data_IF_760024743328
#
_entry.id   IF_760024743328
#
_cell.length_a   1.000
_cell.length_b   1.000
_cell.length_c   1.000
_cell.angle_alpha   90.00
_cell.angle_beta   90.00
_cell.angle_gamma   90.00
#
_symmetry.space_group_name_H-M   'P 1'
#
loop_
_entity.id
_entity.type
_entity.pdbx_description
1 polymer ?
#
# COMPACT_ATOMS: atom_id res chain seq x y z
N UNK A 1 -7.13 -8.90 20.99
CA UNK A 1 -7.68 -9.28 19.73
C UNK A 1 -6.74 -10.03 18.90
N UNK A 2 -5.08 -9.06 19.25
CA UNK A 2 -4.05 -9.70 18.50
C UNK A 2 -3.72 -11.15 18.64
N UNK A 3 -3.77 -11.59 20.16
CA UNK A 3 -3.87 -13.01 20.97
C UNK A 3 -4.65 -13.85 20.26
N UNK A 4 -5.79 -13.23 19.55
CA UNK A 4 -7.42 -14.71 19.50
C UNK A 4 -6.82 -14.37 17.36
N UNK A 5 -6.22 -13.70 16.84
CA UNK A 5 -6.10 -13.56 15.17
C UNK A 5 -4.75 -14.10 15.06
N UNK A 6 -3.96 -14.55 15.94
CA UNK A 6 -2.42 -13.97 15.29
C UNK A 6 -2.11 -15.72 14.84
N UNK A 7 -2.46 -16.81 15.58
CA UNK A 7 -2.73 -18.45 15.15
C UNK A 7 -3.21 -18.69 13.76
N UNK A 8 -4.27 -17.66 13.47
CA UNK A 8 -5.12 -18.07 12.22
C UNK A 8 -4.47 -17.05 10.76
N UNK A 9 -3.95 -16.29 11.43
CA UNK A 9 -3.20 -15.24 10.15
C UNK A 9 -1.58 -16.46 10.13
N UNK A 10 -1.40 -16.29 10.96
CA UNK A 10 0.19 -17.56 10.97
C UNK A 10 0.16 -18.93 9.91
N UNK A 11 -1.20 -19.51 9.90
CA UNK A 11 -1.77 -20.70 9.31
C UNK A 11 -1.94 -19.65 7.90
N UNK A 12 -2.74 -18.68 7.57
CA UNK A 12 -3.17 -18.29 6.22
C UNK A 12 -1.80 -18.01 5.38
N UNK A 13 -1.02 -17.37 6.57
CA UNK A 13 0.60 -17.06 5.95
C UNK A 13 1.67 -18.26 5.36
N UNK A 14 1.47 -18.93 6.35
CA UNK A 14 1.99 -20.20 5.81
C UNK A 14 1.86 -21.02 4.85
N UNK A 15 0.21 -21.02 4.68
CA UNK A 15 -0.40 -21.81 3.08
C UNK A 15 0.01 -20.79 1.84
N UNK A 16 -0.21 -19.22 2.35
CA UNK A 16 -0.26 -18.65 0.92
C UNK A 16 1.80 -18.07 0.37
N UNK A 17 2.81 -18.09 1.76
CA UNK A 17 3.98 -18.05 1.60
C UNK A 17 4.39 -19.60 1.03
N UNK A 18 3.88 -20.86 0.60
CA UNK A 18 4.34 -22.06 0.17
C UNK A 18 4.92 -23.01 1.53
N UNK A 19 4.56 -22.36 2.69
CA UNK A 19 5.31 -23.28 4.05
C UNK A 19 4.40 -24.09 4.57
N UNK A 20 2.66 -24.02 4.13
CA UNK A 20 2.34 -25.11 4.45
C UNK A 20 2.43 -26.17 3.76
N UNK A 21 2.24 -27.76 4.12
CA UNK A 21 2.06 -28.90 3.52
C UNK A 21 1.24 -28.92 2.40
N UNK A 22 1.63 -29.52 1.03
CA UNK A 22 0.80 -29.46 0.37
C UNK A 22 1.03 -27.64 -0.25
N UNK A 23 1.51 -27.17 -0.05
CA UNK A 23 1.28 -25.56 -1.24
C UNK A 23 2.16 -25.60 -2.10
N UNK A 24 1.89 -25.33 -3.44
CA UNK A 24 3.04 -25.19 -4.48
C UNK A 24 3.35 -23.76 -4.25
N UNK A 25 3.00 -22.51 -4.16
CA UNK A 25 3.04 -21.22 -4.02
C UNK A 25 4.71 -20.89 -4.35
N UNK A 26 5.77 -21.71 -3.62
CA UNK A 26 7.01 -21.39 -3.53
C UNK A 26 8.23 -22.17 -4.02
N UNK A 27 7.27 -23.20 -4.86
CA UNK A 27 8.30 -24.30 -5.85
C UNK A 27 8.86 -23.66 -7.20
N UNK A 28 9.37 -22.71 -6.82
CA UNK A 28 10.31 -21.17 -8.15
C UNK A 28 11.30 -21.02 -7.42
N UNK A 29 12.42 -21.26 -8.07
CA UNK A 29 14.06 -21.17 -7.72
C UNK A 29 14.28 -19.55 -7.37
N UNK A 30 13.60 -19.01 -8.28
CA UNK A 30 13.70 -17.24 -8.21
C UNK A 30 12.97 -17.26 -6.77
N UNK A 31 12.29 -17.34 -5.96
CA UNK A 31 11.64 -17.33 -4.76
C UNK A 31 10.50 -15.91 -4.75
N UNK A 32 10.26 -15.97 -5.65
CA UNK A 32 8.58 -15.61 -5.99
C UNK A 32 7.94 -16.70 -5.93
N UNK A 33 6.42 -15.98 -5.78
CA UNK A 33 5.34 -16.52 -5.07
C UNK A 33 4.53 -16.69 -6.42
N UNK A 34 4.13 -18.01 -6.63
CA UNK A 34 2.71 -18.65 -7.28
C UNK A 34 1.75 -19.13 -7.02
N UNK A 35 0.49 -17.63 -6.95
CA UNK A 35 -0.59 -18.68 -6.19
C UNK A 35 -1.62 -18.96 -6.80
N UNK A 36 -1.41 -19.11 -8.82
CA UNK A 36 -2.22 -19.52 -9.40
C UNK A 36 -2.84 -20.84 -9.30
N UNK A 37 -2.23 -21.90 -8.47
CA UNK A 37 -2.77 -23.27 -8.19
C UNK A 37 -3.96 -23.33 -7.60
N UNK A 38 -4.57 -22.06 -7.24
CA UNK A 38 -5.99 -22.26 -6.23
C UNK A 38 -7.01 -21.65 -6.91
N UNK A 39 -6.00 -20.64 -7.61
CA UNK A 39 -7.23 -19.40 -7.97
C UNK A 39 -6.44 -18.81 -9.23
N UNK A 40 -7.50 -18.97 -10.68
CA UNK A 40 -6.65 -17.99 -11.80
C UNK A 40 -6.59 -16.70 -11.21
N UNK A 41 -8.14 -16.28 -10.44
CA UNK A 41 -8.03 -14.95 -10.13
C UNK A 41 -7.55 -14.39 -9.14
N UNK A 42 -6.58 -15.13 -8.33
CA UNK A 42 -5.94 -14.53 -7.57
C UNK A 42 -5.38 -13.12 -6.89
N UNK A 43 -5.50 -12.39 -7.74
CA UNK A 43 -4.54 -11.40 -7.67
C UNK A 43 -6.56 -10.49 -7.17
N UNK A 44 -7.92 -10.87 -7.53
CA UNK A 44 -8.74 -10.28 -7.21
C UNK A 44 -9.02 -9.07 -8.24
N UNK A 45 -8.37 -9.00 -9.53
CA UNK A 45 -8.48 -7.98 -10.53
C UNK A 45 -9.10 -8.81 -11.79
N UNK A 46 -10.11 -8.89 -12.08
CA UNK A 46 -10.76 -9.97 -12.99
C UNK A 46 -10.34 -9.35 -14.06
N UNK A 47 -10.37 -8.49 -14.99
CA UNK A 47 -9.61 -8.05 -16.67
C UNK A 47 -8.34 -7.42 -16.66
N UNK A 48 -7.95 -7.50 -15.41
CA UNK A 48 -6.50 -7.02 -15.58
C UNK A 48 -5.70 -8.37 -16.76
N UNK A 49 -4.86 -6.80 -17.28
CA UNK A 49 -4.17 -7.13 -18.41
C UNK A 49 -2.99 -9.06 -18.44
N UNK A 50 -2.30 -8.47 -17.67
CA UNK A 50 -1.30 -9.68 -17.56
C UNK A 50 -2.12 -10.75 -17.06
N UNK A 51 -3.15 -10.94 -15.77
CA UNK A 51 -3.24 -11.88 -15.36
C UNK A 51 -4.52 -12.58 -16.56
N UNK A 52 -5.25 -11.95 -17.19
CA UNK A 52 -5.44 -12.72 -18.41
C UNK A 52 -4.93 -13.20 -18.88
N UNK A 53 -3.37 -12.77 -19.47
CA UNK A 53 -2.55 -13.66 -20.17
C UNK A 53 -1.98 -14.51 -19.93
N UNK A 54 -2.04 -14.65 -18.76
CA UNK A 54 -1.16 -15.65 -17.96
C UNK A 54 -2.24 -16.85 -18.19
N UNK A 55 -3.39 -16.23 -17.51
CA UNK A 55 -4.36 -17.69 -18.18
C UNK A 55 -4.89 -17.99 -19.23
N UNK A 56 -5.10 -16.90 -20.21
CA UNK A 56 -5.32 -17.05 -21.60
C UNK A 56 -4.24 -17.98 -22.40
N UNK A 57 -2.83 -18.12 -22.25
CA UNK A 57 -1.48 -18.78 -22.21
C UNK A 57 -1.07 -19.59 -21.46
N UNK A 58 -2.04 -20.04 -21.04
CA UNK A 58 -2.04 -21.15 -19.74
C UNK A 58 -0.49 -21.06 -19.28
N UNK A 59 -0.15 -19.92 -18.66
CA UNK A 59 1.29 -19.89 -18.05
C UNK A 59 1.02 -19.85 -16.23
N UNK A 60 -0.30 -20.27 -16.04
CA UNK A 60 -0.26 -20.41 -14.61
C UNK A 60 0.99 -21.42 -13.52
N UNK A 61 1.47 -22.13 -14.18
CA UNK A 61 3.14 -22.88 -13.69
C UNK A 61 4.07 -22.38 -13.42
N UNK A 62 4.23 -20.91 -14.81
CA UNK A 62 5.15 -20.91 -15.04
C UNK A 62 5.29 -19.16 -15.37
N UNK A 63 4.53 -18.56 -14.26
CA UNK A 63 4.45 -17.30 -14.05
C UNK A 63 3.81 -16.28 -13.09
N UNK A 64 5.01 -15.49 -11.93
CA UNK A 64 4.61 -14.95 -11.42
C UNK A 64 4.36 -13.63 -11.34
N UNK A 65 3.02 -13.29 -10.60
CA UNK A 65 2.58 -11.93 -10.32
C UNK A 65 3.40 -11.23 -9.72
N UNK A 66 3.68 -9.42 -9.40
CA UNK A 66 4.73 -9.44 -8.54
C UNK A 66 3.52 -9.04 -7.25
N UNK A 67 2.17 -8.30 -7.19
CA UNK A 67 1.62 -7.80 -6.55
C UNK A 67 1.49 -9.01 -5.16
N UNK A 68 1.42 -10.40 -5.64
CA UNK A 68 1.77 -11.56 -4.91
C UNK A 68 2.50 -11.61 -3.76
N UNK A 69 3.92 -11.40 -4.67
CA UNK A 69 4.94 -11.85 -3.30
C UNK A 69 5.57 -10.32 -2.88
N UNK A 70 5.11 -8.99 -3.21
CA UNK A 70 4.65 -7.98 -2.40
C UNK A 70 3.76 -7.98 -1.38
N UNK A 71 2.72 -8.53 -1.00
CA UNK A 71 1.71 -8.48 -0.15
C UNK A 71 2.48 -9.40 1.13
N UNK A 72 3.09 -10.79 0.33
CA UNK A 72 3.56 -11.74 1.28
C UNK A 72 5.22 -10.96 2.31
N UNK A 73 5.43 -9.64 1.65
CA UNK A 73 6.57 -8.58 1.75
C UNK A 73 5.79 -8.23 3.54
N UNK A 74 4.56 -7.25 2.78
CA UNK A 74 4.04 -6.32 3.82
C UNK A 74 3.29 -7.40 5.07
N UNK A 75 2.64 -8.83 4.59
CA UNK A 75 2.42 -9.66 5.85
C UNK A 75 3.45 -10.04 6.57
N UNK A 76 4.34 -10.00 5.71
CA UNK A 76 5.83 -10.88 7.07
C UNK A 76 5.92 -9.77 7.92
N UNK A 77 5.93 -8.48 7.33
CA UNK A 77 6.29 -7.41 8.80
C UNK A 77 5.52 -6.79 9.85
N UNK A 78 4.22 -6.99 9.00
CA UNK A 78 2.90 -6.90 10.23
C UNK A 78 2.66 -7.75 11.33
N UNK A 79 3.14 -9.10 10.60
CA UNK A 79 2.98 -10.15 11.76
C UNK A 79 4.53 -10.36 12.44
N UNK A 80 5.58 -9.76 12.03
CA UNK A 80 6.97 -10.22 12.66
C UNK A 80 6.52 -8.99 13.91
N UNK A 81 6.06 -7.67 13.71
CA UNK A 81 5.87 -6.73 14.68
C UNK A 81 4.29 -7.50 15.62
N UNK A 82 3.42 -8.25 15.29
CA UNK A 82 2.58 -8.77 16.30
C UNK A 82 3.27 -9.95 16.72
N UNK A 83 4.21 -10.41 16.13
CA UNK A 83 4.93 -11.78 16.93
C UNK A 83 5.92 -11.20 18.30
N UNK A 84 6.48 -9.96 18.06
CA UNK A 84 7.47 -9.07 19.16
C UNK A 84 6.19 -8.73 20.26
N UNK A 85 5.22 -8.40 20.02
CA UNK A 85 3.87 -7.82 20.88
C UNK A 85 3.69 -9.14 21.50
N UNK A 86 3.77 -10.19 20.80
CA UNK A 86 3.18 -11.34 21.48
C UNK A 86 4.21 -12.45 22.16
N UNK A 87 5.57 -11.60 22.19
CA UNK A 87 6.27 -12.48 22.67
C UNK A 87 7.09 -13.90 22.12
N UNK A 88 6.90 -13.75 20.79
CA UNK A 88 7.04 -15.15 19.77
C UNK A 88 7.72 -14.66 19.18
N UNK A 89 9.44 -14.59 19.52
CA UNK A 89 10.54 -14.18 18.93
C UNK A 89 11.14 -14.96 17.87
N UNK A 90 10.81 -16.31 17.78
CA UNK A 90 11.50 -17.33 16.86
C UNK A 90 10.56 -17.02 15.58
N UNK A 91 9.32 -16.50 15.71
CA UNK A 91 8.03 -16.41 14.79
C UNK A 91 8.70 -15.04 14.11
N UNK A 92 9.11 -14.13 14.62
CA UNK A 92 9.47 -12.65 14.50
C UNK A 92 10.49 -13.07 13.64
N UNK A 93 11.54 -13.01 13.83
CA UNK A 93 12.99 -13.30 13.37
C UNK A 93 12.98 -14.43 12.12
N UNK A 94 11.58 -15.25 11.57
CA UNK A 94 11.47 -16.14 10.85
C UNK A 94 10.55 -15.12 9.54
N UNK A 95 9.92 -14.22 10.25
CA UNK A 95 9.05 -13.57 9.47
C UNK A 95 9.98 -12.18 8.52
N UNK A 96 10.92 -11.87 9.85
CA UNK A 96 11.77 -10.95 9.04
C UNK A 96 12.52 -11.59 7.98
N UNK A 97 12.78 -12.44 8.07
CA UNK A 97 14.04 -13.16 7.46
C UNK A 97 13.00 -13.37 5.96
N UNK A 98 11.56 -14.08 6.05
CA UNK A 98 10.82 -13.96 4.82
C UNK A 98 10.67 -12.95 3.99
N UNK A 99 10.71 -11.95 4.86
CA UNK A 99 10.28 -10.33 4.63
C UNK A 99 11.59 -9.69 3.56
N UNK A 100 12.90 -10.47 3.87
CA UNK A 100 13.92 -9.47 3.30
C UNK A 100 14.24 -10.73 2.17
N UNK A 101 13.83 -12.11 2.08
CA UNK A 101 13.70 -12.80 0.95
C UNK A 101 13.14 -12.85 0.00
N UNK A 102 11.81 -12.45 0.56
CA UNK A 102 10.71 -11.81 -0.78
C UNK A 102 11.57 -10.40 -1.32
N UNK A 103 11.93 -9.63 -0.68
CA UNK A 103 12.30 -8.54 -1.04
C UNK A 103 13.19 -8.66 -1.71
N UNK A 104 14.15 -9.50 -1.99
CA UNK A 104 15.66 -9.37 -2.37
C UNK A 104 15.22 -10.50 -3.79
N UNK A 105 13.88 -11.27 -3.85
CA UNK A 105 13.39 -12.02 -4.85
C UNK A 105 12.73 -11.15 -5.44
N UNK A 106 12.05 -9.90 -5.51
CA UNK A 106 11.63 -8.91 -6.43
C UNK A 106 12.52 -8.11 -6.70
N UNK A 107 13.21 -7.54 -5.91
CA UNK A 107 14.79 -6.61 -7.05
C UNK A 107 14.96 -7.02 -8.09
N UNK A 108 15.85 -8.92 -7.77
CA UNK A 108 16.69 -9.02 -8.39
C UNK A 108 16.35 -10.06 -9.89
N UNK A 109 15.07 -9.92 -10.25
CA UNK A 109 14.08 -10.96 -10.71
C UNK A 109 12.95 -10.24 -11.39
N UNK A 110 12.28 -9.17 -10.96
CA UNK A 110 10.71 -8.73 -10.99
C UNK A 110 10.82 -7.22 -11.49
N UNK A 111 12.09 -6.66 -11.12
CA UNK A 111 12.40 -5.03 -11.74
C UNK A 111 12.41 -5.32 -13.34
N UNK A 112 11.94 -4.64 -14.11
CA UNK A 112 11.90 -4.06 -15.79
C UNK A 112 12.62 -2.69 -16.03
N UNK A 113 13.95 -2.59 -16.09
CA UNK A 113 14.65 -1.45 -15.95
C UNK A 113 14.52 -0.39 -17.13
N UNK A 114 13.75 -1.33 -18.58
CA UNK A 114 13.07 -0.85 -19.51
C UNK A 114 11.53 0.04 -19.43
N UNK A 115 11.19 -0.96 -18.65
CA UNK A 115 9.94 -0.26 -18.27
C UNK A 115 9.29 0.98 -17.17
N UNK A 116 10.59 0.18 -15.96
CA UNK A 116 10.48 1.22 -14.62
C UNK A 116 9.35 1.00 -14.04
N UNK A 117 8.93 -0.81 -14.00
CA UNK A 117 8.05 -1.05 -13.49
C UNK A 117 8.59 -2.71 -13.05
N UNK A 118 8.00 -3.33 -12.17
CA UNK A 118 8.20 -4.52 -11.85
C UNK A 118 7.02 -4.98 -12.86
N UNK A 119 7.70 -6.68 -13.60
CA UNK A 119 6.67 -7.31 -14.38
C UNK A 119 6.40 -8.78 -13.69
N UNK A 120 5.16 -9.23 -14.46
CA UNK A 120 4.95 -10.25 -14.07
C UNK A 120 6.38 -11.85 -14.98
N UNK A 121 6.72 -12.18 -13.72
CA UNK A 121 7.99 -12.91 -14.33
C UNK A 121 7.34 -14.20 -14.68
N UNK A 122 8.17 -14.58 -16.16
CA UNK A 122 8.49 -15.89 -16.89
C UNK A 122 9.82 -16.70 -15.90
N UNK A 123 9.11 -18.16 -15.94
CA UNK A 123 10.42 -19.01 -15.51
C UNK A 123 10.78 -19.98 -16.38
N UNK A 124 11.18 -20.40 -16.38
CA UNK A 124 12.20 -21.76 -17.66
C UNK A 124 11.41 -23.19 -16.60
N UNK A 125 11.35 -24.34 -17.31
CA UNK A 125 10.91 -25.37 -16.79
C UNK A 125 12.03 -26.01 -15.67
N UNK A 126 12.78 -25.33 -14.98
CA UNK A 126 13.35 -26.01 -13.59
C UNK A 126 13.38 -24.64 -12.79
N UNK A 127 12.10 -23.75 -13.07
CA UNK A 127 11.55 -22.66 -12.25
C UNK A 127 12.47 -21.29 -11.59
N UNK A 128 13.39 -21.24 -12.48
CA UNK A 128 14.64 -20.02 -12.95
C UNK A 128 13.57 -18.84 -13.80
N UNK A 129 13.69 -17.36 -12.84
CA UNK A 129 13.47 -16.57 -13.48
C UNK A 129 14.38 -16.64 -15.28
N UNK A 130 13.19 -16.26 -16.20
CA UNK A 130 13.53 -16.43 -17.75
C UNK A 130 13.34 -14.84 -17.99
N UNK A 131 12.47 -14.29 -18.01
CA UNK A 131 11.95 -12.96 -18.32
C UNK A 131 10.90 -12.52 -17.94
N UNK A 132 10.25 -11.61 -18.68
CA UNK A 132 8.81 -11.32 -18.32
C UNK A 132 7.97 -11.01 -19.48
N UNK A 133 7.09 -11.64 -18.66
CA UNK A 133 5.58 -11.08 -19.31
C UNK A 133 5.08 -10.26 -20.29
N UNK A 134 5.24 -10.11 -22.03
CA UNK A 134 4.85 -8.61 -22.54
C UNK A 134 3.81 -8.97 -23.30
N UNK A 135 2.80 -7.41 -23.34
CA UNK A 135 2.04 -7.72 -24.37
C UNK A 135 2.39 -7.92 -25.66
N UNK A 136 1.11 -8.27 -26.40
CA UNK A 136 1.91 -8.44 -28.49
C UNK A 136 2.45 -7.37 -28.89
N UNK A 137 3.10 -5.91 -28.57
CA UNK A 137 3.74 -4.68 -28.59
C UNK A 137 5.34 -4.93 -28.39
N UNK A 138 5.35 -6.46 -27.54
CA UNK A 138 6.59 -6.38 -26.93
C UNK A 138 7.10 -5.30 -25.53
N UNK A 139 5.69 -4.82 -24.95
CA UNK A 139 5.75 -4.19 -23.93
C UNK A 139 5.71 -4.81 -22.46
N UNK A 140 6.38 -3.99 -20.96
CA UNK A 140 6.07 -5.12 -20.13
C UNK A 140 3.99 -4.75 -19.94
N UNK A 141 3.84 -6.12 -19.79
CA UNK A 141 2.20 -6.50 -19.88
C UNK A 141 1.92 -5.66 -17.95
N UNK A 142 2.84 -5.55 -17.10
CA UNK A 142 2.61 -5.21 -15.97
C UNK A 142 2.74 -3.04 -15.97
N UNK A 143 2.68 -2.62 -16.89
CA UNK A 143 2.53 -1.44 -16.37
C UNK A 143 1.71 -0.97 -15.63
N UNK A 144 1.26 -0.62 -14.15
CA UNK A 144 0.23 0.04 -13.75
C UNK A 144 0.54 -0.62 -11.87
N UNK A 145 -0.44 -0.16 -11.37
CA UNK A 145 -0.38 -0.41 -9.47
C UNK A 145 -0.01 -1.88 -9.47
N UNK A 146 -0.11 -2.74 -10.02
CA UNK A 146 -0.09 -4.15 -10.16
C UNK A 146 1.79 -4.00 -9.87
N UNK A 147 2.58 -3.62 -11.12
CA UNK A 147 3.90 -3.02 -10.96
C UNK A 147 4.66 -2.48 -10.29
N UNK A 148 3.57 -1.13 -9.56
CA UNK A 148 3.94 -0.24 -8.42
C UNK A 148 4.05 -0.75 -6.68
N UNK A 149 3.17 -2.18 -7.14
CA UNK A 149 2.75 -2.39 -5.94
C UNK A 149 4.33 -3.31 -4.60
N UNK A 150 5.20 -2.93 -4.91
CA UNK A 150 6.27 -2.99 -4.11
C UNK A 150 6.81 -1.82 -3.21
N UNK A 151 6.20 -0.86 -3.66
CA UNK A 151 6.28 0.44 -3.01
C UNK A 151 5.20 0.51 -1.79
N UNK A 152 4.16 -0.02 -1.78
CA UNK A 152 3.29 -0.31 -0.50
C UNK A 152 3.96 -1.03 0.66
N UNK A 153 4.68 -2.69 -0.39
CA UNK A 153 5.47 -3.13 0.64
C UNK A 153 6.41 -2.52 0.71
N UNK A 154 7.23 -2.06 0.71
CA UNK A 154 8.50 -1.29 1.41
C UNK A 154 9.41 -2.07 0.63
N UNK A 155 9.50 -2.58 -0.59
CA UNK A 155 10.52 -3.67 -1.18
C UNK A 155 10.85 -3.16 -2.10
N UNK A 156 11.23 -1.82 -2.87
CA UNK A 156 12.26 -0.90 -3.32
C UNK A 156 13.33 -0.62 -3.15
N UNK A 157 14.43 -0.27 -4.13
CA UNK A 157 15.15 0.32 -4.16
C UNK A 157 15.06 1.77 -4.25
N UNK A 158 15.89 2.40 -3.87
CA UNK A 158 15.35 3.89 -3.47
C UNK A 158 15.39 4.64 -5.15
N UNK A 159 16.27 4.11 -5.78
CA UNK A 159 15.83 4.48 -7.54
C UNK A 159 14.38 3.90 -8.22
N UNK A 160 14.57 2.48 -7.92
CA UNK A 160 13.27 1.95 -8.19
C UNK A 160 12.18 2.66 -7.52
N UNK A 161 12.43 3.18 -6.56
CA UNK A 161 10.94 3.63 -5.41
C UNK A 161 10.79 5.32 -6.14
N UNK A 162 12.08 6.22 -5.93
CA UNK A 162 12.05 7.29 -7.02
C UNK A 162 11.35 7.07 -8.24
N UNK A 163 11.28 6.62 -9.03
CA UNK A 163 10.68 6.17 -10.72
C UNK A 163 9.59 5.82 -10.71
N UNK A 164 9.26 5.14 -9.69
CA UNK A 164 7.30 4.78 -9.47
C UNK A 164 7.03 5.89 -8.65
N UNK A 165 7.46 6.95 -7.88
CA UNK A 165 6.81 7.56 -7.22
C UNK A 165 6.44 8.54 -8.40
N UNK A 166 7.52 9.12 -9.79
CA UNK A 166 7.13 10.24 -10.47
C UNK A 166 6.09 9.67 -11.67
N UNK A 167 5.88 8.13 -11.58
CA UNK A 167 5.07 7.29 -12.49
C UNK A 167 3.66 8.09 -12.01
N UNK A 168 3.53 7.19 -10.50
CA UNK A 168 1.92 8.26 -9.80
C UNK A 168 1.87 8.97 -9.70
N UNK A 169 2.72 10.15 -9.58
CA UNK A 169 2.42 11.67 -9.87
C UNK A 169 1.76 12.08 -11.13
N UNK A 170 2.31 11.51 -12.23
CA UNK A 170 2.56 12.19 -13.72
C UNK A 170 0.99 11.68 -14.21
N UNK A 171 0.30 12.69 -14.69
CA UNK A 171 -0.35 12.70 -15.45
C UNK A 171 -0.48 11.86 -16.75
N UNK A 172 0.53 11.77 -17.62
CA UNK A 172 0.68 11.31 -18.49
C UNK A 172 0.67 9.77 -18.29
N UNK A 173 1.35 9.15 -17.21
CA UNK A 173 0.92 8.17 -16.71
C UNK A 173 0.31 7.37 -15.74
N UNK A 174 -0.02 7.21 -14.18
CA UNK A 174 -0.83 6.87 -13.63
C UNK A 174 -1.86 7.50 -13.19
N UNK A 175 -1.61 9.22 -12.55
CA UNK A 175 -2.27 9.95 -12.13
C UNK A 175 -3.73 10.36 -12.80
N UNK A 176 -4.69 10.41 -12.64
CA UNK A 176 -5.84 11.01 -13.40
C UNK A 176 -6.66 12.25 -12.46
N UNK A 177 -7.85 12.15 -13.19
CA UNK A 177 -8.74 13.52 -12.49
C UNK A 177 -9.55 12.60 -11.48
N UNK A 178 -9.49 11.24 -11.50
CA UNK A 178 -9.93 10.59 -9.98
C UNK A 178 -9.72 10.13 -9.53
N UNK A 179 -7.87 9.71 -9.71
CA UNK A 179 -6.75 9.37 -8.75
C UNK A 179 -5.96 8.28 -9.94
N UNK A 180 -5.35 7.70 -8.73
CA UNK A 180 -4.52 6.03 -9.84
C UNK A 180 -5.17 5.79 -10.62
N UNK A 181 -5.36 5.44 -11.84
CA UNK A 181 -5.63 4.22 -12.90
C UNK A 181 -4.99 2.95 -12.30
N UNK A 182 -5.66 1.96 -12.74
CA UNK A 182 -5.10 0.80 -12.62
C UNK A 182 -4.32 0.38 -13.32
N UNK A 183 -4.24 0.51 -14.64
CA UNK A 183 -3.21 0.54 -15.45
C UNK A 183 -2.34 2.21 -15.73
N UNK A 184 -1.07 1.77 -16.15
CA UNK A 184 -0.59 3.47 -16.87
C UNK A 184 -0.77 3.65 -18.25
N UNK A 185 -1.77 4.67 -18.10
CA UNK A 185 -2.45 5.43 -19.47
C UNK A 185 -1.18 5.17 -20.64
N UNK A 186 -0.55 5.52 -20.53
CA UNK A 186 0.72 5.34 -21.85
C UNK A 186 0.45 3.76 -22.14
N UNK A 187 0.01 2.69 -21.51
CA UNK A 187 0.52 1.61 -21.51
C UNK A 187 -0.47 1.16 -22.90
N UNK A 188 -0.05 0.44 -23.84
CA UNK A 188 -0.83 -0.11 -25.67
C UNK A 188 -1.83 -0.90 -24.68
N UNK A 189 -2.36 -1.38 -24.19
CA UNK A 189 -3.51 -2.52 -23.27
C UNK A 189 -4.00 -1.49 -22.58
N UNK A 190 -3.72 0.35 -21.84
CA UNK A 190 -5.21 0.38 -21.04
C UNK A 190 -5.97 1.24 -21.87
N UNK A 191 -6.80 0.66 -21.00
CA UNK A 191 -8.48 1.17 -21.79
C UNK A 191 -9.43 2.40 -20.67
N UNK A 192 -9.64 3.38 -21.80
CA UNK A 192 -10.58 4.57 -21.37
C UNK A 192 -12.10 3.48 -20.31
N UNK A 193 -12.73 2.96 -20.71
CA UNK A 193 -13.74 2.31 -20.42
C UNK A 193 -13.64 0.83 -19.67
N UNK A 194 -12.16 0.77 -19.42
CA UNK A 194 -11.71 -0.63 -18.48
C UNK A 194 -12.55 -1.04 -17.52
N UNK A 195 -12.52 -1.67 -16.59
CA UNK A 195 -13.35 -2.11 -15.37
C UNK A 195 -11.65 -2.18 -14.51
N UNK A 196 -10.72 -3.06 -14.63
CA UNK A 196 -9.42 -3.34 -13.83
C UNK A 196 -8.16 -2.93 -14.94
N UNK A 197 -8.59 -2.87 -15.68
CA UNK A 197 -7.44 -2.47 -17.22
C UNK A 197 -7.56 -0.95 -17.58
N UNK A 198 -8.46 -0.15 -16.48
CA UNK A 198 -8.14 1.65 -16.72
C UNK A 198 -8.83 2.18 -15.18
N UNK A 199 -10.00 1.61 -14.84
CA UNK A 199 -10.66 2.57 -13.67
C UNK A 199 -10.01 2.95 -12.27
N UNK A 200 -10.18 3.55 -11.49
CA UNK A 200 -9.85 3.67 -10.27
C UNK A 200 -10.57 3.39 -9.44
N UNK A 201 -9.88 2.17 -8.15
CA UNK A 201 -10.43 1.45 -7.21
C UNK A 201 -10.01 2.15 -5.96
N UNK A 202 -10.84 2.66 -4.82
CA UNK A 202 -10.38 3.21 -3.79
C UNK A 202 -9.10 2.40 -2.46
N UNK A 203 -9.51 0.72 -2.58
CA UNK A 203 -8.82 0.07 -1.83
C UNK A 203 -7.15 0.50 -2.34
N UNK A 204 -6.48 0.41 -3.88
CA UNK A 204 -5.62 0.63 -3.97
C UNK A 204 -5.32 2.09 -4.02
N UNK A 205 -5.80 2.82 -4.03
CA UNK A 205 -5.60 4.34 -3.56
C UNK A 205 -5.48 4.53 -2.05
N UNK A 206 -5.71 4.00 -1.33
CA UNK A 206 -5.62 3.51 0.02
C UNK A 206 -4.41 2.89 0.71
N UNK A 207 -3.95 1.67 -0.17
CA UNK A 207 -2.93 0.93 -0.46
C UNK A 207 -1.45 2.22 -0.80
N UNK A 208 -1.42 2.76 -1.72
CA UNK A 208 -0.28 3.89 -2.19
C UNK A 208 -0.43 5.40 -1.22
N UNK A 209 -1.58 5.89 -0.54
CA UNK A 209 -2.08 6.84 0.66
C UNK A 209 -1.13 6.05 1.84
N UNK A 210 -0.92 5.27 2.01
CA UNK A 210 -0.28 4.51 3.19
C UNK A 210 1.23 4.42 3.19
N UNK A 211 1.90 3.89 1.71
CA UNK A 211 2.88 3.84 1.60
C UNK A 211 3.16 5.16 0.85
N UNK A 212 2.38 6.37 0.81
CA UNK A 212 3.19 7.63 0.83
C UNK A 212 3.58 8.64 1.79
N UNK A 213 2.59 7.51 3.79
CA UNK A 213 2.89 8.09 4.28
C UNK A 213 4.24 7.24 4.91
N UNK A 214 4.32 6.26 4.66
CA UNK A 214 5.63 5.37 4.67
C UNK A 214 6.79 6.17 3.97
N UNK A 215 6.44 6.64 2.99
CA UNK A 215 8.06 7.51 2.19
C UNK A 215 7.90 9.29 2.86
N UNK A 216 7.44 9.64 3.75
CA UNK A 216 7.34 10.95 4.05
C UNK A 216 6.72 11.93 3.00
N UNK A 217 5.70 11.39 2.28
CA UNK A 217 4.94 12.27 1.04
C UNK A 217 3.73 12.58 1.37
N UNK A 218 3.78 13.68 2.23
CA UNK A 218 2.45 14.24 2.84
C UNK A 218 1.43 14.56 1.70
N UNK A 219 2.61 15.40 1.14
CA UNK A 219 1.63 15.95 -0.23
C UNK A 219 1.11 15.19 -1.06
N UNK A 220 1.33 14.16 -1.51
CA UNK A 220 1.19 13.21 -2.40
C UNK A 220 -0.32 12.47 -1.99
N UNK A 221 -0.02 11.71 -0.81
CA UNK A 221 -1.23 11.38 0.07
C UNK A 221 -2.28 12.42 0.26
N UNK A 222 -2.45 13.58 0.66
CA UNK A 222 -2.92 14.56 0.61
C UNK A 222 -3.73 14.52 -0.97
N UNK A 223 -3.11 14.78 -1.38
CA UNK A 223 -3.58 14.75 -3.24
C UNK A 223 -4.62 13.39 -3.08
N UNK A 224 -4.26 12.24 -2.86
CA UNK A 224 -4.53 11.14 -3.56
C UNK A 224 -6.15 11.07 -2.13
N UNK A 225 -6.18 11.46 -0.81
CA UNK A 225 -7.31 11.50 -0.49
C UNK A 225 -8.15 12.96 -0.98
N UNK A 226 -8.14 13.90 -0.72
CA UNK A 226 -8.50 14.78 -1.51
C UNK A 226 -9.22 14.93 -3.08
N UNK A 227 -8.83 14.29 -3.69
CA UNK A 227 -9.31 13.91 -5.03
C UNK A 227 -10.64 12.93 -4.96
N UNK A 228 -10.32 11.84 -4.07
CA UNK A 228 -10.88 10.27 -3.54
C UNK A 228 -12.91 11.17 -2.70
N UNK A 229 -12.14 12.28 -1.75
CA UNK A 229 -13.30 12.95 -0.76
C UNK A 229 -14.11 13.69 -2.37
N UNK A 230 -13.54 14.19 -2.77
CA UNK A 230 -14.28 15.35 -3.79
C UNK A 230 -14.78 14.13 -5.02
N UNK A 231 -14.53 13.54 -5.37
CA UNK A 231 -15.65 12.53 -6.20
C UNK A 231 -16.74 11.46 -6.10
N UNK A 232 -16.09 11.51 -4.01
CA UNK A 232 -16.98 10.70 -3.74
C UNK A 232 -18.44 11.40 -3.29
N UNK A 233 -18.09 13.15 -2.73
CA UNK A 233 -18.68 14.03 -2.42
C UNK A 233 -19.70 13.97 -3.95
N UNK A 234 -19.12 14.08 -4.72
CA UNK A 234 -19.80 14.76 -6.07
C UNK A 234 -20.90 13.40 -6.52
N UNK A 235 -20.38 12.04 -6.32
CA UNK A 235 -21.20 10.93 -6.95
C UNK A 235 -22.42 10.78 -5.70
N UNK A 236 -22.03 10.87 -4.12
CA UNK A 236 -23.01 11.07 -3.64
C UNK A 236 -24.17 11.94 -3.84
N UNK A 237 -23.85 13.33 -4.21
CA UNK A 237 -24.82 14.29 -4.29
C UNK A 237 -25.52 14.17 -5.23
N UNK A 238 -25.44 13.37 -6.49
CA UNK A 238 -25.76 13.32 -7.88
C UNK A 238 -26.72 11.99 -7.56
N UNK A 239 -26.25 10.41 -7.09
CA UNK A 239 -26.74 9.49 -7.01
C UNK A 239 -27.32 8.34 -6.01
N UNK A 240 -26.75 9.10 -4.51
CA UNK A 240 -26.82 8.31 -3.35
C UNK A 240 -26.50 6.89 -3.26
N UNK A 241 -24.86 6.46 -4.25
CA UNK A 241 -24.50 5.41 -4.16
C UNK A 241 -22.84 5.44 -3.79
N UNK A 242 -22.72 4.01 -3.63
CA UNK A 242 -21.52 3.83 -3.11
C UNK A 242 -20.79 2.94 -4.14
N UNK A 243 -20.01 3.22 -5.35
CA UNK A 243 -20.01 2.48 -6.26
C UNK A 243 -18.50 1.91 -6.32
N UNK A 244 -18.29 0.28 -6.22
CA UNK A 244 -17.09 -0.14 -7.02
C UNK A 244 -16.22 0.41 -7.26
N UNK A 245 -15.97 1.05 -8.42
CA UNK A 245 -15.09 1.54 -9.37
C UNK A 245 -15.87 3.16 -9.69
N UNK A 246 -14.32 4.21 -10.22
CA UNK A 246 -14.51 5.03 -10.99
C UNK A 246 -14.39 5.40 -11.83
N UNK A 247 -14.88 5.99 -13.58
CA UNK A 247 -14.41 5.62 -14.70
C UNK A 247 -13.57 7.10 -14.50
N UNK A 248 -12.75 7.23 -15.45
CA UNK A 248 -11.68 8.53 -15.53
C UNK A 248 -12.76 9.38 -16.27
N UNK A 249 -13.20 9.14 -17.76
CA UNK A 249 -13.72 10.08 -18.01
C UNK A 249 -14.91 10.95 -17.75
N UNK A 250 -15.68 10.01 -17.04
CA UNK A 250 -16.94 10.26 -17.01
C UNK A 250 -17.18 11.00 -15.53
N UNK A 251 -16.01 10.45 -14.93
CA UNK A 251 -15.80 10.87 -13.54
C UNK A 251 -16.63 10.14 -12.59
N UNK A 252 -18.03 9.27 -12.86
CA UNK A 252 -18.62 8.99 -12.25
C UNK A 252 -18.74 7.42 -11.64
N UNK A 253 -19.45 6.74 -11.08
CA UNK A 253 -18.91 5.58 -10.32
C UNK A 253 -19.84 4.60 -11.38
N UNK A 254 -19.15 3.53 -11.44
CA UNK A 254 -19.40 2.58 -11.95
C UNK A 254 -19.82 1.14 -11.65
N UNK A 255 -20.25 -0.45 -12.09
CA UNK A 255 -19.81 -1.60 -11.55
C UNK A 255 -20.64 -1.65 -10.31
N UNK A 256 -20.75 -1.92 -9.63
CA UNK A 256 -22.17 -2.22 -8.15
C UNK A 256 -22.02 -1.19 -7.67
N UNK A 257 -23.41 -0.68 -7.88
CA UNK A 257 -23.94 0.43 -7.08
C UNK A 257 -24.16 0.85 -5.34
N UNK A 258 -24.22 -0.29 -4.58
CA UNK A 258 -24.03 -0.30 -3.18
C UNK A 258 -23.01 -1.47 -2.74
N UNK A 259 -21.30 -0.70 -3.09
CA UNK A 259 -20.56 -2.00 -2.74
C UNK A 259 -19.83 -1.26 -1.57
N UNK A 260 -20.34 -0.89 -0.47
CA UNK A 260 -19.52 -0.31 0.98
C UNK A 260 -18.35 -0.11 1.03
N UNK A 261 -17.74 -2.10 0.85
CA UNK A 261 -16.78 -2.33 1.04
C UNK A 261 -15.69 -1.76 0.50
N UNK A 262 -15.34 -1.24 -0.50
CA UNK A 262 -14.62 -0.93 -1.56
C UNK A 262 -14.34 0.68 -1.02
N UNK A 263 -15.66 0.93 -0.55
CA UNK A 263 -15.99 2.78 -0.58
C UNK A 263 -15.27 2.99 1.00
N UNK A 264 -14.86 2.01 2.02
CA UNK A 264 -14.26 1.91 3.03
C UNK A 264 -13.60 3.42 3.22
N UNK A 265 -12.44 3.62 2.75
CA UNK A 265 -11.28 4.01 2.78
C UNK A 265 -11.75 5.40 2.58
N UNK A 266 -12.78 5.89 2.14
CA UNK A 266 -12.80 7.29 2.02
C UNK A 266 -13.23 7.71 3.71
N UNK A 267 -13.82 6.98 4.07
CA UNK A 267 -14.41 7.24 5.17
C UNK A 267 -13.15 7.41 6.63
N UNK A 268 -12.06 6.69 6.22
CA UNK A 268 -11.02 6.49 7.03
C UNK A 268 -9.87 8.22 6.38
N UNK A 269 -10.01 8.57 5.14
CA UNK A 269 -9.52 9.51 4.63
C UNK A 269 -10.30 10.71 5.65
N UNK A 270 -11.35 10.88 5.22
CA UNK A 270 -12.41 11.75 5.63
C UNK A 270 -12.11 11.97 7.33
N UNK A 271 -11.93 10.56 8.41
CA UNK A 271 -11.45 10.85 9.69
C UNK A 271 -9.91 11.46 9.49
N UNK A 272 -9.09 10.96 8.70
CA UNK A 272 -7.52 11.15 9.09
C UNK A 272 -7.37 13.15 8.58
N UNK A 273 -8.13 13.32 7.93
CA UNK A 273 -8.12 14.88 7.60
C UNK A 273 -8.97 15.85 8.18
N UNK A 274 -9.99 15.81 8.83
CA UNK A 274 -11.23 16.36 9.51
C UNK A 274 -12.24 15.98 10.33
N UNK A 275 -11.32 15.13 11.37
CA UNK A 275 -11.81 14.64 12.44
C UNK A 275 -11.19 14.83 14.08
N UNK A 276 -11.18 15.85 14.65
CA UNK A 276 -10.35 15.88 15.61
C UNK A 276 -10.07 14.38 16.47
N UNK A 277 -9.48 14.27 17.01
CA UNK A 277 -8.81 12.69 17.74
C UNK A 277 -8.74 11.84 16.87
N UNK A 278 -8.05 12.40 15.82
CA UNK A 278 -7.74 10.85 15.12
C UNK A 278 -6.20 11.22 14.43
N UNK A 279 -5.20 9.94 14.51
CA UNK A 279 -4.11 10.24 14.67
C UNK A 279 -3.86 8.86 13.07
N UNK A 280 -2.98 9.27 12.19
CA UNK A 280 -3.06 8.04 11.02
C UNK A 280 -1.28 8.05 10.63
N UNK A 281 -0.98 6.69 10.77
CA UNK A 281 0.21 6.35 10.21
C UNK A 281 0.26 5.62 8.26
N UNK A 282 1.57 5.69 8.29
CA UNK A 282 1.91 4.49 7.12
C UNK A 282 1.78 2.65 7.30
N UNK A 283 2.18 2.14 6.96
CA UNK A 283 2.29 0.76 7.07
C UNK A 283 3.30 0.12 8.04
N UNK A 284 4.38 1.17 8.44
CA UNK A 284 5.78 0.70 8.87
C UNK A 284 5.70 1.51 10.12
N UNK A 285 4.71 2.52 10.54
CA UNK A 285 4.10 2.89 12.08
C UNK A 285 3.16 2.81 12.46
N UNK A 286 3.40 1.83 13.73
CA UNK A 286 2.62 1.57 14.80
C UNK A 286 1.87 1.93 16.25
N UNK A 287 1.10 2.23 16.38
CA UNK A 287 0.57 3.20 17.34
C UNK A 287 0.04 2.22 18.61
N UNK A 288 1.51 2.48 19.47
CA UNK A 288 1.20 1.48 20.89
C UNK A 288 0.15 1.70 21.67
N UNK A 289 0.38 3.43 21.57
CA UNK A 289 -0.61 4.14 22.75
C UNK A 289 -0.96 5.45 22.38
N UNK A 290 -1.99 6.41 22.29
CA UNK A 290 -2.30 7.30 22.01
C UNK A 290 -3.16 7.86 22.97
N UNK A 291 -3.02 9.02 23.78
CA UNK A 291 -4.03 9.55 24.74
C UNK A 291 -4.18 11.07 24.55
N UNK A 292 -5.01 11.37 24.45
CA UNK A 292 -5.68 12.79 23.55
C UNK A 292 -6.26 13.81 24.73
N UNK A 293 -5.76 14.76 24.83
CA UNK A 293 -6.13 16.09 25.56
C UNK A 293 -7.67 16.26 25.76
N UNK A 294 -8.23 16.70 27.01
CA UNK A 294 -9.45 17.24 26.57
C UNK A 294 -9.96 17.89 25.36
N UNK A 295 -11.02 17.38 25.21
CA UNK A 295 -11.72 18.44 23.79
C UNK A 295 -10.42 18.12 21.99
N UNK A 296 -9.92 17.13 22.79
CA UNK A 296 -8.82 16.73 21.52
C UNK A 296 -7.92 18.16 21.37
N UNK A 297 -7.65 18.58 22.66
CA UNK A 297 -6.73 20.07 21.85
C UNK A 297 -4.98 20.02 22.27
N UNK A 298 -4.79 18.40 22.15
CA UNK A 298 -3.46 17.53 21.86
C UNK A 298 -3.45 16.70 22.12
N UNK A 299 -2.39 15.42 21.68
CA UNK A 299 -1.50 14.26 21.71
C UNK A 299 -0.50 14.11 22.56
N UNK A 300 -0.49 12.60 23.36
CA UNK A 300 0.71 11.82 23.62
C UNK A 300 0.40 10.66 22.96
N UNK A 301 1.46 10.34 22.00
CA UNK A 301 1.02 9.08 21.50
C UNK A 301 2.88 8.48 21.74
N UNK A 302 2.56 7.36 21.78
CA UNK A 302 3.63 5.69 21.87
C UNK A 302 3.76 5.02 20.37
N UNK A 303 4.39 5.50 19.71
CA UNK A 303 4.38 4.74 18.20
C UNK A 303 6.04 3.70 18.52
N UNK A 304 5.87 2.92 17.00
CA UNK A 304 6.73 2.08 17.05
C UNK A 304 7.21 1.95 15.71
N UNK A 305 7.86 2.66 15.53
CA UNK A 305 8.80 2.40 13.66
C UNK A 305 9.22 1.23 13.64
N UNK A 306 8.85 0.31 12.17
CA UNK A 306 9.61 -0.83 12.03
C UNK A 306 10.59 -0.92 11.05
N UNK A 307 10.79 0.43 10.37
CA UNK A 307 12.26 0.40 9.32
C UNK A 307 12.86 1.76 9.54
N UNK A 308 13.96 2.03 9.12
CA UNK A 308 14.94 3.28 8.69
C UNK A 308 13.95 4.33 7.98
N UNK A 309 14.47 5.46 7.98
CA UNK A 309 14.13 6.23 6.68
C UNK A 309 13.01 7.35 7.07
N UNK A 310 12.68 8.27 6.11
CA UNK A 310 11.70 9.01 6.52
C UNK A 310 10.30 8.81 6.44
N UNK A 311 9.64 8.96 7.35
CA UNK A 311 7.95 8.39 7.20
C UNK A 311 7.26 9.81 8.00
N UNK A 312 5.99 9.92 7.75
CA UNK A 312 5.14 10.80 8.06
C UNK A 312 3.87 10.36 8.98
N UNK A 313 3.16 10.93 9.69
CA UNK A 313 2.12 10.83 10.69
C UNK A 313 1.15 11.55 10.35
N UNK A 314 0.13 11.85 10.10
CA UNK A 314 -1.48 12.83 10.23
C UNK A 314 -1.91 13.02 11.87
N UNK A 315 -1.73 13.99 12.36
CA UNK A 315 -2.72 14.25 13.79
C UNK A 315 -3.50 15.60 13.21
N UNK A 316 -5.11 14.83 13.51
CA UNK A 316 -6.02 15.52 13.31
C UNK A 316 -6.25 15.76 14.62
N UNK A 317 -6.62 17.64 15.43
CA UNK A 317 -6.66 18.18 16.54
C UNK A 317 -7.73 18.91 16.45
N UNK A 318 -8.02 19.67 17.56
CA UNK A 318 -9.12 20.50 17.50
C UNK A 318 -7.89 22.02 17.42
N UNK A 319 -8.60 23.08 16.34
CA UNK A 319 -7.63 24.00 16.43
C UNK A 319 -6.74 24.70 17.25
N UNK A 320 -5.78 25.28 16.85
CA UNK A 320 -5.08 25.56 18.09
C UNK A 320 -3.61 25.52 17.54
N UNK A 321 -2.41 26.33 17.87
CA UNK A 321 -1.68 26.66 17.94
C UNK A 321 -0.50 25.34 19.11
N UNK A 322 0.41 24.18 18.33
CA UNK A 322 0.98 23.33 19.07
C UNK A 322 2.51 23.62 19.02
N UNK A 323 3.23 23.08 20.17
CA UNK A 323 4.21 22.61 20.35
C UNK A 323 4.45 21.08 20.12
N UNK A 324 5.40 20.55 19.05
CA UNK A 324 5.84 19.72 18.92
C UNK A 324 7.07 18.90 19.41
N UNK A 325 6.83 18.04 20.02
CA UNK A 325 8.03 17.51 20.61
C UNK A 325 8.58 15.79 20.16
N UNK A 326 9.25 15.37 19.85
CA UNK A 326 10.10 14.10 19.65
C UNK A 326 11.36 13.77 19.73
N UNK A 327 11.72 12.96 19.95
CA UNK A 327 13.23 12.46 20.36
C UNK A 327 13.81 12.64 18.59
N UNK A 328 12.95 12.04 17.89
CA UNK A 328 14.01 11.98 16.35
C UNK A 328 14.13 13.40 15.92
N UNK A 329 14.66 13.63 14.70
CA UNK A 329 14.72 14.44 13.75
C UNK A 329 13.18 15.03 13.12
N UNK A 330 12.25 15.97 13.30
CA UNK A 330 10.81 16.57 13.33
C UNK A 330 11.03 17.27 12.27
N UNK A 331 9.88 17.65 11.32
CA UNK A 331 9.71 18.76 10.90
C UNK A 331 8.10 18.28 10.89
N UNK A 332 7.46 19.34 10.77
CA UNK A 332 5.86 19.67 11.04
C UNK A 332 5.23 21.04 10.55
N UNK A 333 3.98 20.51 9.82
CA UNK A 333 3.06 21.78 9.40
C UNK A 333 1.86 21.22 9.39
N UNK A 334 1.42 22.42 9.20
CA UNK A 334 -0.21 22.56 9.06
C UNK A 334 -0.54 22.66 8.34
N UNK A 335 -0.96 21.75 7.45
CA UNK A 335 -1.91 22.08 6.46
C UNK A 335 -3.54 22.52 6.08
N UNK A 336 -3.89 22.72 7.02
CA UNK A 336 -5.27 23.53 7.85
C UNK A 336 -5.49 23.43 8.95
N UNK A 337 -6.26 24.05 9.63
CA UNK A 337 -6.64 24.34 11.03
C UNK A 337 -7.04 23.13 11.85
N UNK A 338 -6.44 23.00 13.02
CA UNK A 338 -6.12 21.16 13.44
C UNK A 338 -5.33 20.22 12.96
N UNK A 339 -5.31 20.09 11.22
CA UNK A 339 -4.31 19.24 10.87
C UNK A 339 -2.97 19.33 11.19
N UNK A 340 -2.22 18.72 11.59
CA UNK A 340 -0.89 18.76 11.74
C UNK A 340 -0.08 17.08 11.02
N UNK A 341 1.10 17.83 9.70
CA UNK A 341 1.39 16.82 9.11
C UNK A 341 2.80 16.27 9.59
N UNK A 342 3.11 15.42 10.53
CA UNK A 342 4.55 15.30 11.23
C UNK A 342 5.27 14.26 10.50
N UNK A 343 6.26 14.90 9.68
CA UNK A 343 7.42 14.05 9.44
C UNK A 343 8.26 13.72 10.04
N UNK A 344 9.02 12.20 10.04
CA UNK A 344 9.31 12.21 11.28
C UNK A 344 11.42 11.35 10.60
N UNK A 345 12.70 11.16 10.75
CA UNK A 345 13.70 10.37 10.05
C UNK A 345 13.92 9.93 11.39
N UNK A 346 13.48 8.33 11.14
CA UNK A 346 13.71 7.44 11.66
C UNK A 346 15.36 6.67 11.40
N UNK A 347 16.25 6.70 12.33
CA UNK A 347 17.64 6.25 11.94
C UNK A 347 17.55 4.89 12.27
N UNK A 348 16.72 4.27 13.28
CA UNK A 348 16.59 2.44 13.42
C UNK A 348 14.99 2.43 13.65
N UNK A 349 15.01 1.13 13.66
CA UNK A 349 13.61 0.66 13.84
C UNK A 349 13.28 0.63 15.57
N UNK A 350 12.27 0.92 16.09
CA UNK A 350 11.84 1.03 17.47
C UNK A 350 10.70 2.20 18.05
N UNK A 351 10.73 2.32 18.97
CA UNK A 351 9.64 3.03 19.80
C UNK A 351 9.93 4.36 19.63
N UNK A 352 8.95 5.49 19.57
CA UNK A 352 9.35 6.76 19.06
C UNK A 352 7.91 7.57 20.25
N UNK A 353 8.35 8.61 21.17
CA UNK A 353 7.57 9.19 21.50
C UNK A 353 7.23 10.67 20.76
N UNK A 354 6.27 10.39 20.92
CA UNK A 354 5.83 11.91 20.03
C UNK A 354 4.43 12.59 20.73
N UNK A 355 4.95 14.52 21.14
CA UNK A 355 3.82 14.99 21.90
C UNK A 355 3.77 15.97 20.54
N UNK A 356 2.10 16.76 20.79
CA UNK A 356 1.44 17.05 20.26
C UNK A 356 0.82 18.28 21.55
N UNK A 357 1.24 19.28 21.99
CA UNK A 357 0.80 20.20 23.48
C UNK A 357 0.33 21.40 22.82
N UNK A 358 -1.07 21.99 23.30
CA UNK A 358 -1.03 23.30 23.03
C UNK A 358 0.27 24.10 23.34
N UNK A 359 0.62 25.21 23.10
CA UNK A 359 1.15 26.54 23.37
C UNK A 359 1.22 27.01 25.07
N UNK A 360 1.88 27.25 25.47
CA UNK A 360 1.40 27.86 27.18
C UNK A 360 0.59 26.60 28.12
N UNK A 361 0.81 25.06 27.67
CA UNK A 361 1.13 24.58 28.62
C UNK A 361 2.22 23.74 28.82
N UNK A 362 2.01 23.78 30.64
CA UNK A 362 2.89 23.39 31.23
C UNK A 362 2.98 21.46 30.83
N UNK A 363 4.48 21.30 30.73
CA UNK A 363 4.82 19.93 30.66
C UNK A 363 5.01 19.52 32.17
N UNK A 364 3.86 19.10 32.53
CA UNK A 364 3.81 18.14 33.94
C UNK A 364 4.64 16.88 33.60
#
# INVERSE_FOLDING_TARGET
LAEYCYPRLMQYYAFFTGQAGGSTTADLQSGLLRPWDYFYNSGGWDDYPPQKAVHEQRLEKRCTPVVTTAHAVRCARILAYTAHLLAHGEDADRLEKDAERFTRALQEHAWDEGAGYFGYVLHDEQGRAAGFLRDASGVNHNMGLGGASPLFAGACTVEQAEGLWEKLASEEHLWSACGLSTVDRSAPYYRRDGYWNGAVWMPYQWMFFKAALDAGKTGFAFRIADTALRLWQDECAASYHCFEHFMIESRRGAGWHQFGGLSAPVAQWFAAYYVPGTLTTGFDVFVQCARWLPGNAGLEAELYCTRPGRTAVLAALAPGKMRISCRLGVAAEQRHAGLWEITLDVEQPGPVRLNLLPEGSCAE
#
